data_IF_257703470580
#
_entry.id   IF_257703470580
#
_cell.length_a   1.000
_cell.length_b   1.000
_cell.length_c   1.000
_cell.angle_alpha   90.00
_cell.angle_beta   90.00
_cell.angle_gamma   90.00
#
_symmetry.space_group_name_H-M   'P 1'
#
loop_
_entity.id
_entity.type
_entity.pdbx_description
1 polymer ?
#
# COMPACT_ATOMS: atom_id res chain seq x y z
N UNK A 1 24.38 0.89 2.25
CA UNK A 1 26.00 0.56 3.13
C UNK A 1 25.76 1.28 4.44
N UNK A 2 25.78 2.41 4.64
CA UNK A 2 25.76 3.33 5.97
C UNK A 2 24.61 2.46 6.41
N UNK A 3 23.26 2.74 6.12
CA UNK A 3 21.82 2.51 6.72
C UNK A 3 22.21 0.72 7.63
N UNK A 4 22.68 0.09 6.91
CA UNK A 4 22.71 -1.52 7.06
C UNK A 4 23.72 -1.79 8.90
N UNK A 5 24.93 -0.91 8.03
CA UNK A 5 26.12 -0.57 9.38
C UNK A 5 25.00 -0.13 10.68
N UNK A 6 24.60 0.76 10.72
CA UNK A 6 23.63 1.51 11.75
C UNK A 6 22.69 0.43 12.40
N UNK A 7 22.07 -0.38 11.77
CA UNK A 7 21.51 -1.49 12.04
C UNK A 7 21.91 -2.45 13.09
N UNK A 8 23.14 -3.23 12.19
CA UNK A 8 23.89 -3.77 13.08
C UNK A 8 24.54 -3.44 14.77
N UNK A 9 25.44 -1.99 14.42
CA UNK A 9 25.79 -1.65 15.41
C UNK A 9 24.80 -1.40 16.52
N UNK A 10 23.66 -0.66 16.14
CA UNK A 10 22.48 -0.64 17.47
C UNK A 10 22.07 -1.50 17.97
N UNK A 11 21.76 -2.80 17.69
CA UNK A 11 21.74 -4.57 17.72
C UNK A 11 22.70 -4.81 18.34
N UNK A 12 23.98 -4.63 18.19
CA UNK A 12 24.89 -5.21 18.60
C UNK A 12 24.81 -3.81 20.62
N UNK A 13 25.16 -2.89 19.94
CA UNK A 13 24.95 -1.99 21.22
C UNK A 13 23.51 -2.34 22.34
N UNK A 14 22.50 -3.02 21.83
CA UNK A 14 21.79 -2.76 22.58
C UNK A 14 22.22 -4.62 23.43
N UNK A 15 22.32 -5.01 22.98
CA UNK A 15 22.73 -6.54 23.36
C UNK A 15 23.74 -6.60 24.48
N UNK A 16 24.73 -5.37 24.56
CA UNK A 16 25.26 -5.31 25.07
C UNK A 16 24.59 -4.11 26.60
N UNK A 17 23.24 -4.21 26.47
CA UNK A 17 22.53 -3.17 27.60
C UNK A 17 23.03 -1.80 27.61
N UNK A 18 23.95 -1.26 26.51
CA UNK A 18 24.17 -0.17 26.18
C UNK A 18 22.97 1.13 25.50
N UNK A 19 22.56 1.90 25.96
CA UNK A 19 21.02 2.27 25.86
C UNK A 19 21.68 3.34 24.35
N UNK A 20 21.32 3.38 23.47
CA UNK A 20 21.56 3.92 22.21
C UNK A 20 20.77 4.93 22.02
N UNK A 21 20.43 6.21 21.09
CA UNK A 21 19.86 7.32 20.89
C UNK A 21 19.91 7.85 19.93
N UNK A 22 18.61 8.01 18.96
CA UNK A 22 18.66 8.63 17.38
C UNK A 22 19.00 9.93 17.47
N UNK A 23 20.19 10.61 17.03
CA UNK A 23 20.00 12.51 16.81
C UNK A 23 18.98 12.65 15.48
N UNK A 24 17.57 13.16 16.18
CA UNK A 24 16.88 13.66 15.15
C UNK A 24 17.33 15.35 14.29
N UNK A 25 17.58 14.50 12.63
CA UNK A 25 17.68 15.96 12.22
C UNK A 25 17.29 17.34 12.75
N UNK A 26 18.16 18.64 12.38
CA UNK A 26 18.05 19.19 12.83
C UNK A 26 16.77 19.99 12.37
N UNK A 27 16.35 20.94 12.88
CA UNK A 27 15.14 22.31 12.76
C UNK A 27 15.43 22.57 11.27
N UNK A 28 14.65 23.21 10.02
CA UNK A 28 14.85 23.77 9.05
C UNK A 28 15.47 25.14 9.14
N UNK A 29 15.37 25.65 10.53
CA UNK A 29 16.08 27.02 10.70
C UNK A 29 17.63 26.68 11.15
N UNK A 30 18.09 25.55 11.24
CA UNK A 30 19.12 25.18 11.89
C UNK A 30 19.82 24.33 10.24
N UNK A 31 19.51 24.47 9.64
CA UNK A 31 20.35 24.14 8.67
C UNK A 31 21.61 24.81 8.19
N UNK A 32 22.47 24.64 7.82
CA UNK A 32 23.62 24.29 6.94
C UNK A 32 23.89 26.13 6.98
N UNK A 33 24.97 26.66 7.43
CA UNK A 33 25.57 28.39 6.43
C UNK A 33 25.46 28.02 5.54
N UNK A 34 24.99 29.33 4.40
CA UNK A 34 25.74 29.06 3.22
C UNK A 34 27.37 28.65 2.80
N UNK A 35 27.78 27.89 1.80
CA UNK A 35 28.78 27.40 1.21
C UNK A 35 29.76 26.05 2.74
N UNK A 36 28.56 25.61 3.20
CA UNK A 36 28.88 24.39 3.90
C UNK A 36 28.42 23.32 3.12
N UNK A 37 29.50 22.26 2.78
CA UNK A 37 29.38 20.86 2.01
C UNK A 37 29.07 19.86 3.04
N UNK A 38 28.07 18.90 2.54
CA UNK A 38 27.71 17.99 3.36
C UNK A 38 29.40 16.99 3.71
N UNK A 39 29.42 16.97 5.41
CA UNK A 39 30.72 16.50 5.98
C UNK A 39 30.14 15.64 7.41
N UNK A 40 30.45 14.35 7.10
CA UNK A 40 30.40 13.24 8.11
C UNK A 40 30.74 14.01 9.70
N UNK A 41 31.87 14.62 9.70
CA UNK A 41 32.60 14.72 11.13
C UNK A 41 31.22 16.34 11.40
N UNK A 42 31.20 17.33 10.92
CA UNK A 42 29.65 18.08 11.16
C UNK A 42 28.34 17.20 12.02
N UNK A 43 27.92 15.70 10.90
CA UNK A 43 26.89 15.27 11.12
C UNK A 43 27.58 14.81 12.68
N UNK A 44 28.35 14.18 12.85
CA UNK A 44 29.20 13.09 14.16
C UNK A 44 29.10 14.28 15.18
N UNK A 45 29.80 15.47 15.00
CA UNK A 45 29.82 16.22 15.97
C UNK A 45 28.20 17.02 16.78
N UNK A 46 27.47 17.29 15.11
CA UNK A 46 25.93 17.87 15.76
C UNK A 46 25.15 16.52 16.84
N UNK A 47 25.32 15.05 16.49
CA UNK A 47 25.19 13.98 16.64
C UNK A 47 25.36 14.04 18.78
N UNK A 48 27.07 14.65 18.48
CA UNK A 48 27.59 14.37 19.91
C UNK A 48 26.82 15.49 20.98
N UNK A 49 26.67 16.67 20.07
CA UNK A 49 26.02 17.85 20.86
C UNK A 49 24.34 17.58 21.33
N UNK A 50 23.65 17.02 20.50
CA UNK A 50 22.37 16.56 20.98
C UNK A 50 22.34 15.46 22.26
N UNK A 51 23.42 14.21 21.78
CA UNK A 51 23.69 13.29 23.39
C UNK A 51 23.55 13.57 24.49
N UNK A 52 24.65 15.41 24.39
CA UNK A 52 25.38 15.94 25.36
C UNK A 52 24.05 16.55 26.00
N UNK A 53 23.36 17.20 24.98
CA UNK A 53 22.32 18.52 25.83
C UNK A 53 20.70 17.67 25.96
N UNK A 54 20.88 16.51 25.71
CA UNK A 54 19.65 15.17 25.94
C UNK A 54 18.55 16.15 24.77
N UNK A 55 18.73 17.29 23.82
CA UNK A 55 18.12 17.52 23.28
C UNK A 55 17.48 17.09 21.73
N UNK A 56 16.41 16.46 21.49
CA UNK A 56 16.48 15.95 20.50
C UNK A 56 16.71 14.61 19.70
N UNK A 57 16.44 13.74 20.74
CA UNK A 57 17.47 12.36 20.92
C UNK A 57 15.44 11.85 20.77
N UNK A 58 15.62 10.51 19.60
CA UNK A 58 14.63 9.81 19.41
C UNK A 58 15.40 8.29 19.78
N UNK A 59 14.19 7.64 20.07
CA UNK A 59 14.29 6.00 20.54
C UNK A 59 14.78 5.54 18.85
N UNK A 60 15.93 4.73 18.36
CA UNK A 60 16.25 4.20 17.37
C UNK A 60 14.76 3.29 16.37
N UNK A 61 14.49 3.20 15.72
CA UNK A 61 13.65 2.21 15.31
C UNK A 61 14.50 1.13 15.68
N UNK A 62 13.14 -0.06 15.85
CA UNK A 62 13.97 -1.57 16.40
C UNK A 62 13.59 -2.65 14.96
N UNK A 63 14.48 -3.65 14.65
CA UNK A 63 14.11 -4.24 13.39
C UNK A 63 14.21 -5.77 13.76
N UNK A 64 13.98 -6.62 15.33
CA UNK A 64 14.12 -7.64 15.72
C UNK A 64 12.93 -8.24 15.99
N UNK A 65 12.15 -7.85 15.58
CA UNK A 65 10.97 -8.54 15.48
C UNK A 65 10.00 -9.40 14.52
N UNK A 66 8.95 -9.31 14.84
CA UNK A 66 8.25 -9.96 12.90
C UNK A 66 8.22 -8.62 12.34
N UNK A 67 8.19 -7.33 12.40
CA UNK A 67 8.71 -6.36 11.05
C UNK A 67 9.49 -6.64 10.37
N UNK A 68 10.88 -7.62 10.97
CA UNK A 68 11.93 -7.36 10.19
C UNK A 68 11.92 -9.04 9.25
N UNK A 69 11.24 -10.05 9.96
CA UNK A 69 10.49 -10.79 9.22
C UNK A 69 9.82 -10.26 7.78
N UNK A 70 8.86 -9.62 8.11
CA UNK A 70 8.17 -9.08 6.99
C UNK A 70 9.21 -8.70 6.08
N UNK A 71 10.22 -7.70 6.25
CA UNK A 71 10.92 -6.68 5.74
C UNK A 71 12.19 -7.55 4.60
N UNK A 72 12.18 -8.98 5.02
CA UNK A 72 12.60 -9.75 4.30
C UNK A 72 11.92 -10.40 2.97
N UNK A 73 10.82 -10.78 3.69
CA UNK A 73 9.70 -10.91 2.72
C UNK A 73 9.42 -10.29 2.00
N UNK A 74 8.99 -8.64 2.27
CA UNK A 74 9.37 -7.74 0.67
C UNK A 74 10.66 -8.01 -0.21
N UNK A 75 11.47 -7.72 0.53
CA UNK A 75 12.49 -7.84 -0.44
C UNK A 75 12.94 -9.38 -1.44
N UNK A 76 12.43 -10.55 -0.73
CA UNK A 76 12.44 -11.40 -1.29
C UNK A 76 11.24 -11.43 -2.99
N UNK A 77 9.96 -11.32 -2.10
CA UNK A 77 9.25 -10.58 -3.05
C UNK A 77 9.56 -9.75 -4.08
N UNK A 78 10.11 -8.73 -3.67
CA UNK A 78 10.26 -7.90 -5.07
C UNK A 78 11.57 -8.06 -5.60
N UNK A 79 12.61 -9.19 -5.57
CA UNK A 79 13.31 -10.10 -6.05
C UNK A 79 12.55 -10.55 -7.20
N UNK A 80 11.50 -11.46 -6.79
CA UNK A 80 10.70 -12.20 -7.35
C UNK A 80 10.14 -11.40 -8.95
N UNK A 81 9.37 -10.17 -8.32
CA UNK A 81 8.61 -9.40 -9.08
C UNK A 81 9.64 -8.94 -10.00
N UNK A 82 10.95 -8.34 -9.77
CA UNK A 82 11.90 -8.04 -11.07
C UNK A 82 12.24 -9.01 -11.62
N UNK A 83 12.30 -10.73 -11.18
CA UNK A 83 13.05 -11.57 -12.01
C UNK A 83 11.89 -11.60 -13.55
N UNK A 84 10.43 -12.21 -12.85
CA UNK A 84 9.47 -11.89 -13.47
C UNK A 84 9.14 -11.16 -14.45
N UNK A 85 9.42 -9.96 -14.39
CA UNK A 85 9.43 -8.48 -15.30
C UNK A 85 10.37 -8.63 -16.01
N UNK A 86 11.79 -9.22 -15.95
CA UNK A 86 13.15 -9.43 -16.86
C UNK A 86 12.75 -10.70 -17.61
N UNK A 87 12.17 -11.57 -17.20
CA UNK A 87 11.72 -12.59 -18.27
C UNK A 87 11.32 -12.20 -19.12
N UNK A 88 9.42 -12.00 -19.66
CA UNK A 88 9.12 -11.24 -19.85
C UNK A 88 9.50 -9.94 -21.43
N UNK A 89 10.51 -9.23 -20.52
CA UNK A 89 11.23 -8.39 -21.16
C UNK A 89 12.42 -8.93 -22.26
N UNK A 90 12.80 -10.01 -21.64
CA UNK A 90 13.97 -10.47 -22.68
C UNK A 90 13.16 -11.22 -23.40
N UNK A 91 12.21 -12.27 -23.68
CA UNK A 91 11.30 -13.37 -24.01
C UNK A 91 10.62 -11.90 -25.42
N UNK A 92 10.37 -11.11 -25.15
CA UNK A 92 9.90 -9.99 -25.67
C UNK A 92 11.20 -9.33 -27.22
N UNK A 93 12.32 -9.13 -26.04
CA UNK A 93 13.65 -8.91 -27.16
C UNK A 93 13.72 -10.01 -28.14
N UNK A 94 13.79 -11.39 -27.69
CA UNK A 94 14.12 -12.14 -28.62
C UNK A 94 12.95 -12.65 -29.77
N UNK A 95 11.72 -12.27 -29.08
CA UNK A 95 10.93 -12.53 -30.11
C UNK A 95 10.96 -11.18 -31.23
N UNK A 96 11.61 -10.39 -31.57
CA UNK A 96 11.52 -9.04 -31.84
C UNK A 96 11.98 -9.38 -33.41
N UNK A 97 13.63 -10.03 -33.26
CA UNK A 97 14.37 -10.49 -33.89
C UNK A 97 14.10 -12.05 -34.20
N UNK A 98 13.23 -13.02 -34.25
CA UNK A 98 12.74 -13.86 -34.21
C UNK A 98 12.45 -14.43 -36.02
N UNK A 99 11.88 -15.67 -36.68
CA UNK A 99 11.49 -15.62 -37.32
C UNK A 99 10.37 -15.35 -37.73
N UNK A 100 9.70 -14.79 -39.17
CA UNK A 100 8.09 -13.98 -39.12
C UNK A 100 7.02 -15.11 -38.32
N UNK A 101 7.54 -15.93 -38.56
CA UNK A 101 6.41 -17.52 -38.34
C UNK A 101 6.42 -17.65 -36.31
N UNK A 102 7.11 -17.35 -35.79
CA UNK A 102 7.38 -17.00 -34.56
C UNK A 102 6.95 -16.02 -34.21
N UNK A 103 7.32 -15.21 -35.14
CA UNK A 103 6.93 -13.75 -34.16
C UNK A 103 5.58 -12.96 -34.19
N UNK A 104 4.44 -13.50 -35.79
CA UNK A 104 3.48 -13.81 -35.98
C UNK A 104 2.81 -13.74 -34.99
N UNK A 105 3.08 -15.27 -34.35
CA UNK A 105 2.19 -16.44 -33.28
C UNK A 105 1.91 -15.38 -32.52
N UNK A 106 2.97 -14.80 -31.89
CA UNK A 106 3.21 -14.04 -30.26
C UNK A 106 2.72 -12.82 -30.14
N UNK A 107 2.61 -12.02 -31.61
CA UNK A 107 3.13 -10.51 -31.99
C UNK A 107 0.91 -10.15 -31.03
N UNK A 108 1.52 -9.15 -30.06
CA UNK A 108 0.57 -8.69 -29.16
C UNK A 108 -0.25 -8.78 -28.12
N UNK A 109 0.40 -10.62 -28.10
CA UNK A 109 0.11 -10.86 -26.55
C UNK A 109 0.94 -10.17 -25.38
N UNK A 110 -0.54 -10.10 -24.42
CA UNK A 110 -0.26 -9.62 -22.74
C UNK A 110 0.89 -10.14 -22.33
N UNK A 111 1.72 -9.81 -21.50
CA UNK A 111 3.17 -10.76 -21.09
C UNK A 111 2.92 -11.70 -20.33
N UNK A 112 1.74 -12.28 -19.57
CA UNK A 112 1.39 -13.10 -18.95
C UNK A 112 0.86 -14.43 -19.23
N UNK A 113 0.05 -13.99 -20.43
CA UNK A 113 -0.29 -15.13 -21.54
C UNK A 113 0.97 -15.37 -22.46
N UNK A 114 1.92 -14.47 -23.29
CA UNK A 114 2.58 -14.24 -23.43
C UNK A 114 3.25 -16.15 -22.79
N UNK A 115 3.94 -15.43 -21.44
CA UNK A 115 5.09 -16.62 -21.25
C UNK A 115 4.35 -18.10 -20.73
N UNK A 116 2.72 -18.08 -21.10
CA UNK A 116 1.93 -19.27 -20.75
C UNK A 116 1.85 -20.24 -21.62
N UNK A 117 2.07 -19.07 -22.55
CA UNK A 117 2.52 -20.07 -24.58
C UNK A 117 3.68 -20.23 -24.90
N UNK A 118 4.63 -19.45 -24.06
CA UNK A 118 6.10 -20.24 -24.83
C UNK A 118 6.47 -21.27 -24.52
N UNK A 119 6.30 -22.24 -23.85
CA UNK A 119 6.34 -23.70 -23.42
C UNK A 119 6.22 -24.43 -25.04
N UNK A 120 5.13 -23.86 -25.81
CA UNK A 120 4.72 -24.81 -26.87
C UNK A 120 5.68 -25.25 -28.06
N UNK A 121 6.64 -23.66 -28.02
CA UNK A 121 7.59 -23.68 -28.84
C UNK A 121 8.96 -24.12 -28.35
N UNK A 122 9.06 -24.69 -27.13
CA UNK A 122 10.26 -25.26 -26.51
C UNK A 122 11.39 -25.95 -27.57
N UNK A 123 10.65 -27.30 -28.01
CA UNK A 123 10.86 -28.26 -29.25
C UNK A 123 11.35 -27.57 -30.44
N UNK A 124 11.25 -26.26 -30.82
CA UNK A 124 11.94 -25.78 -31.98
C UNK A 124 13.13 -24.78 -32.00
N UNK A 125 14.13 -25.89 -31.91
CA UNK A 125 15.74 -25.18 -31.69
C UNK A 125 16.25 -24.32 -30.88
N UNK A 126 17.52 -23.58 -30.72
CA UNK A 126 17.52 -23.02 -29.81
C UNK A 126 17.22 -22.42 -29.71
N UNK A 127 16.18 -20.94 -30.46
CA UNK A 127 15.30 -20.16 -30.16
C UNK A 127 14.11 -20.54 -29.00
N UNK A 128 13.01 -21.69 -29.40
CA UNK A 128 12.42 -22.23 -28.39
C UNK A 128 12.51 -22.85 -27.45
N UNK A 129 14.09 -23.24 -27.49
CA UNK A 129 14.91 -23.73 -26.11
C UNK A 129 15.00 -22.66 -24.82
N UNK A 130 15.37 -21.09 -25.27
CA UNK A 130 15.25 -20.59 -24.29
C UNK A 130 14.32 -19.39 -24.09
N UNK A 131 13.39 -19.62 -25.31
CA UNK A 131 12.20 -19.20 -24.56
C UNK A 131 11.24 -20.26 -23.83
N UNK A 132 10.97 -21.46 -23.52
CA UNK A 132 10.72 -22.07 -22.79
C UNK A 132 11.39 -22.03 -21.87
N UNK A 133 12.78 -21.86 -21.01
CA UNK A 133 13.75 -21.89 -19.74
C UNK A 133 13.04 -20.52 -19.44
N UNK A 134 13.10 -18.94 -20.45
CA UNK A 134 12.12 -18.07 -19.89
C UNK A 134 10.61 -18.08 -19.33
N UNK A 135 10.28 -18.64 -19.90
CA UNK A 135 9.15 -18.92 -19.30
C UNK A 135 9.10 -20.05 -18.16
N UNK A 136 9.55 -20.95 -17.76
CA UNK A 136 10.11 -21.88 -16.38
C UNK A 136 10.22 -20.73 -15.61
N UNK A 137 11.35 -19.75 -15.68
CA UNK A 137 11.73 -18.52 -14.96
C UNK A 137 10.85 -17.89 -14.86
N UNK A 138 9.67 -17.00 -15.25
CA UNK A 138 9.27 -16.54 -14.86
C UNK A 138 7.72 -17.25 -14.07
N UNK A 139 7.48 -18.56 -14.41
CA UNK A 139 6.26 -18.93 -13.45
C UNK A 139 7.34 -19.49 -11.81
N UNK A 140 8.58 -19.42 -11.79
CA UNK A 140 9.06 -19.77 -10.81
C UNK A 140 8.56 -18.63 -9.90
N UNK A 141 8.97 -17.71 -10.69
CA UNK A 141 9.24 -15.77 -9.72
C UNK A 141 7.89 -15.88 -9.48
N UNK A 142 6.44 -15.81 -10.39
CA UNK A 142 5.50 -15.65 -10.38
C UNK A 142 5.10 -16.36 -9.10
N UNK A 143 5.41 -17.83 -8.67
CA UNK A 143 4.97 -18.60 -7.63
C UNK A 143 5.91 -18.13 -6.55
N UNK A 144 6.56 -17.94 -5.99
CA UNK A 144 7.57 -17.56 -5.74
C UNK A 144 7.00 -15.86 -5.07
N UNK A 145 6.63 -14.96 -5.49
CA UNK A 145 5.94 -14.10 -5.37
C UNK A 145 4.74 -13.92 -4.76
N UNK A 146 4.36 -15.22 -5.08
CA UNK A 146 3.02 -15.28 -4.03
C UNK A 146 2.84 -15.89 -3.16
N UNK A 147 3.60 -16.94 -2.85
CA UNK A 147 4.40 -17.45 -1.93
C UNK A 147 4.17 -16.15 -0.77
N UNK A 148 5.36 -15.32 -1.11
CA UNK A 148 5.72 -14.16 -0.32
C UNK A 148 4.59 -13.43 0.46
N UNK A 149 3.96 -13.53 -0.84
CA UNK A 149 2.56 -12.34 -0.48
C UNK A 149 1.94 -12.91 0.54
N UNK A 150 1.33 -14.22 0.35
CA UNK A 150 0.46 -14.80 1.47
C UNK A 150 1.17 -15.04 2.97
N UNK A 151 2.56 -15.08 3.12
CA UNK A 151 3.17 -15.21 3.90
C UNK A 151 3.90 -13.97 4.82
N UNK A 152 3.35 -12.85 3.91
CA UNK A 152 3.06 -11.54 4.55
C UNK A 152 2.15 -11.34 5.27
N UNK A 153 1.03 -11.41 4.22
CA UNK A 153 -0.91 -11.58 4.89
C UNK A 153 -0.97 -12.53 6.12
N UNK A 154 -0.69 -13.68 6.20
CA UNK A 154 -0.44 -14.14 7.49
C UNK A 154 0.37 -13.56 8.41
N UNK A 155 1.11 -13.40 8.12
CA UNK A 155 2.46 -12.63 9.58
C UNK A 155 1.11 -11.63 9.91
N UNK A 156 0.82 -10.52 8.81
CA UNK A 156 -0.29 -9.37 9.44
C UNK A 156 -0.87 -9.54 10.14
N UNK A 157 -2.08 -11.06 9.39
CA UNK A 157 -3.13 -11.01 10.33
C UNK A 157 -2.60 -11.60 11.71
N UNK A 158 -1.80 -12.51 12.14
CA UNK A 158 -1.32 -12.78 13.95
C UNK A 158 -0.95 -11.24 14.17
N UNK A 159 0.15 -9.99 13.81
CA UNK A 159 0.58 -9.52 14.75
C UNK A 159 0.56 -7.96 14.24
N UNK A 160 -1.02 -7.70 12.79
CA UNK A 160 -1.32 -6.14 12.99
C UNK A 160 -2.89 -6.24 12.07
N UNK A 161 -3.49 -7.00 12.47
CA UNK A 161 -4.83 -7.37 12.12
C UNK A 161 -5.15 -5.71 11.41
N UNK A 162 -5.48 -4.63 12.34
CA UNK A 162 -5.74 -3.07 12.30
C UNK A 162 -5.41 -2.93 10.60
N UNK A 163 -4.01 -2.85 10.10
CA UNK A 163 -3.75 -2.71 9.64
C UNK A 163 -4.37 -3.25 7.76
N UNK A 164 -4.89 -4.18 7.79
CA UNK A 164 -5.50 -4.99 6.88
C UNK A 164 -6.83 -4.85 6.90
N UNK A 165 -7.40 -4.62 8.25
CA UNK A 165 -8.53 -4.03 7.70
C UNK A 165 -8.99 -2.79 7.65
N UNK A 166 -8.09 -1.72 7.04
CA UNK A 166 -7.95 -0.80 6.61
C UNK A 166 -9.03 -0.64 4.59
N UNK A 167 -9.92 0.08 4.62
CA UNK A 167 -9.83 -0.21 3.11
C UNK A 167 -8.89 0.23 2.32
N UNK A 168 -8.75 -0.85 1.07
CA UNK A 168 -8.02 -0.53 0.20
C UNK A 168 -6.58 -0.60 0.83
N UNK A 169 -6.10 -0.93 1.81
CA UNK A 169 -4.55 -1.42 2.13
C UNK A 169 -4.70 -2.77 1.81
N UNK A 170 -4.23 -3.33 0.48
CA UNK A 170 -3.32 -4.83 0.37
C UNK A 170 -2.47 -5.49 1.32
N UNK A 171 -2.05 -6.51 1.21
CA UNK A 171 -1.23 -7.40 2.45
C UNK A 171 0.09 -6.64 2.13
N UNK A 172 0.81 -6.09 0.74
CA UNK A 172 2.04 -5.75 0.14
C UNK A 172 1.63 -3.98 0.96
N UNK A 173 0.93 -3.44 0.65
CA UNK A 173 0.97 -2.09 1.41
C UNK A 173 0.78 -2.37 3.21
N UNK A 174 0.60 -2.59 3.74
CA UNK A 174 0.23 -2.74 5.00
C UNK A 174 2.01 -3.25 5.16
N UNK A 175 2.21 -4.14 5.52
CA UNK A 175 3.86 -4.92 5.35
C UNK A 175 4.44 -3.28 4.69
N UNK A 176 4.59 -2.80 3.98
CA UNK A 176 5.40 -1.57 3.38
C UNK A 176 5.27 -0.40 5.06
N UNK A 177 3.69 -0.15 5.52
CA UNK A 177 3.95 0.62 6.23
C UNK A 177 4.31 0.29 7.62
N UNK A 178 3.96 -0.81 8.14
CA UNK A 178 4.35 -1.59 9.17
C UNK A 178 6.28 -1.52 9.41
N UNK A 179 6.77 -1.85 8.23
CA UNK A 179 8.31 -1.33 8.12
C UNK A 179 8.71 -0.55 8.20
N UNK A 180 8.05 0.96 7.81
CA UNK A 180 8.46 2.12 8.24
C UNK A 180 8.21 2.74 9.71
N UNK A 181 7.27 1.88 10.19
CA UNK A 181 7.30 2.00 11.50
C UNK A 181 8.04 1.60 12.02
N UNK A 182 8.70 0.19 12.00
CA UNK A 182 9.78 -0.98 12.57
C UNK A 182 8.92 -1.98 14.30
N UNK A 183 9.72 -2.50 14.49
CA UNK A 183 8.76 -3.20 15.82
C UNK A 183 8.65 -2.85 17.21
N UNK A 184 8.91 -1.57 16.99
CA UNK A 184 8.72 -0.35 18.12
C UNK A 184 8.24 0.94 17.71
N UNK A 185 6.33 0.68 17.04
CA UNK A 185 5.90 1.66 17.02
C UNK A 185 5.71 2.91 17.56
N UNK A 186 5.44 2.41 19.56
CA UNK A 186 5.44 3.37 20.40
C UNK A 186 6.54 4.68 20.46
N UNK A 187 7.34 4.30 19.91
CA UNK A 187 8.64 5.26 19.32
C UNK A 187 8.11 6.57 18.93
N UNK A 188 7.29 6.34 17.88
CA UNK A 188 6.65 7.57 16.86
C UNK A 188 5.39 8.32 17.68
N UNK A 189 5.80 9.66 18.19
CA UNK A 189 5.38 10.79 19.02
C UNK A 189 4.03 10.85 18.83
N UNK A 190 3.45 11.08 17.41
CA UNK A 190 2.23 11.77 16.91
C UNK A 190 2.12 10.60 15.53
N UNK A 191 0.76 11.07 14.96
CA UNK A 191 0.72 10.82 13.53
C UNK A 191 1.18 11.73 12.44
N UNK A 192 1.69 12.78 12.87
CA UNK A 192 2.33 13.91 12.09
C UNK A 192 4.17 13.33 12.18
N UNK A 193 4.05 12.72 13.12
CA UNK A 193 5.94 11.97 12.92
C UNK A 193 5.67 11.25 11.82
N UNK A 194 4.76 10.05 11.87
CA UNK A 194 4.39 8.96 11.07
C UNK A 194 4.20 9.27 9.68
N UNK A 195 3.21 10.34 9.46
CA UNK A 195 3.29 10.61 8.13
C UNK A 195 4.45 11.56 7.37
N UNK A 196 5.33 12.02 8.27
CA UNK A 196 6.14 12.33 8.08
C UNK A 196 7.90 11.71 7.54
N UNK A 197 7.73 10.41 7.98
CA UNK A 197 8.50 9.27 7.92
C UNK A 197 8.03 8.88 6.46
N UNK A 198 6.75 8.73 6.38
CA UNK A 198 6.02 8.11 4.96
C UNK A 198 6.46 9.45 3.62
N UNK A 199 6.77 10.72 4.08
CA UNK A 199 6.74 11.75 3.21
C UNK A 199 5.41 11.94 2.36
N UNK A 200 4.51 11.89 3.44
CA UNK A 200 3.29 12.40 3.39
C UNK A 200 2.89 13.75 3.86
N UNK A 201 4.10 14.26 4.98
CA UNK A 201 3.86 16.01 4.97
C UNK A 201 4.17 16.83 4.33
N UNK A 202 3.55 17.67 4.27
CA UNK A 202 3.30 18.77 3.22
C UNK A 202 4.52 19.84 3.75
N UNK A 203 5.10 20.04 2.48
CA UNK A 203 6.04 21.12 2.92
C UNK A 203 5.91 22.26 2.89
N UNK A 204 5.52 23.69 3.57
CA UNK A 204 5.16 24.85 3.13
C UNK A 204 6.13 25.43 1.71
N UNK A 205 5.37 25.99 0.66
CA UNK A 205 6.05 26.73 -0.10
C UNK A 205 5.40 27.60 -0.90
N UNK A 206 4.90 28.76 0.08
CA UNK A 206 4.48 29.69 0.50
C UNK A 206 4.85 31.41 -0.12
N UNK A 207 4.71 32.30 -1.28
CA UNK A 207 5.31 33.32 -1.46
C UNK A 207 4.43 34.14 -1.15
N UNK A 208 4.31 35.31 -0.97
CA UNK A 208 3.52 36.45 -0.52
C UNK A 208 1.97 35.81 -0.25
N UNK A 209 0.69 36.46 -1.20
CA UNK A 209 -0.21 36.18 -1.05
C UNK A 209 -0.79 34.26 -1.05
N UNK A 210 -0.08 33.67 -2.01
CA UNK A 210 0.07 32.51 -2.24
C UNK A 210 0.34 31.75 -0.96
N UNK A 211 -0.62 30.70 -0.60
CA UNK A 211 -0.60 29.72 0.50
C UNK A 211 -0.20 27.99 -0.59
N UNK A 212 1.07 27.61 -0.81
CA UNK A 212 1.11 26.60 -1.50
C UNK A 212 1.96 24.93 -0.44
N UNK A 213 1.85 23.97 -0.96
CA UNK A 213 2.16 22.90 -0.43
C UNK A 213 3.67 22.29 -1.85
N UNK A 214 4.50 21.70 -1.05
CA UNK A 214 5.35 20.65 -2.28
C UNK A 214 5.63 19.61 -1.54
N UNK A 215 5.75 18.26 -2.42
CA UNK A 215 6.19 17.52 -2.08
C UNK A 215 7.69 17.45 -1.49
N UNK A 216 7.25 16.07 0.11
CA UNK A 216 8.30 16.00 0.81
C UNK A 216 9.02 14.31 0.32
N UNK A 217 10.38 15.18 -0.35
CA UNK A 217 11.52 14.21 -0.76
C UNK A 217 12.04 13.25 0.15
N UNK A 218 11.97 13.79 1.32
CA UNK A 218 13.01 12.96 2.37
C UNK A 218 12.13 11.88 3.33
N UNK A 219 11.05 11.44 2.70
CA UNK A 219 10.66 10.12 3.65
C UNK A 219 10.80 8.82 2.73
N UNK A 220 10.26 8.20 3.54
CA UNK A 220 10.37 6.66 3.48
C UNK A 220 9.68 6.38 1.73
N UNK A 221 10.61 5.59 0.88
CA UNK A 221 9.72 5.44 -0.50
C UNK A 221 8.81 4.98 -0.37
N UNK A 222 9.30 3.42 0.33
CA UNK A 222 7.87 2.51 0.24
C UNK A 222 6.55 2.73 0.87
N UNK A 223 6.72 3.38 1.99
CA UNK A 223 6.01 3.70 3.15
C UNK A 223 4.87 4.93 2.38
N UNK A 224 5.63 5.93 1.09
CA UNK A 224 4.99 6.70 0.60
C UNK A 224 4.11 5.90 -0.79
N UNK A 225 5.13 5.07 -1.10
CA UNK A 225 4.10 4.12 -2.54
C UNK A 225 3.19 3.44 -1.84
N UNK A 226 3.33 2.87 -0.92
CA UNK A 226 2.09 2.17 -0.06
C UNK A 226 0.77 2.79 0.19
N UNK A 227 0.82 4.44 0.58
CA UNK A 227 -0.23 5.44 0.56
C UNK A 227 -0.46 6.15 -0.31
N UNK A 228 0.21 5.86 -1.55
CA UNK A 228 -0.74 6.39 -3.11
C UNK A 228 -1.30 5.40 -3.29
N UNK A 229 -0.92 3.72 -3.18
CA UNK A 229 -1.27 2.97 -3.69
C UNK A 229 -3.00 2.75 -3.62
N UNK A 230 -3.08 2.60 -1.40
CA UNK A 230 -3.78 3.46 -0.87
C UNK A 230 -5.04 3.99 -1.68
N UNK A 231 -4.71 5.23 -1.12
CA UNK A 231 -5.18 6.61 -1.75
C UNK A 231 -5.75 6.46 -3.43
N UNK A 232 -5.09 5.67 -4.17
CA UNK A 232 -5.26 5.48 -5.51
C UNK A 232 -6.52 4.43 -5.92
N UNK A 233 -6.14 3.31 -4.61
CA UNK A 233 -7.88 2.53 -4.94
C UNK A 233 -9.02 2.48 -4.12
N UNK A 234 -8.47 3.85 -3.19
CA UNK A 234 -10.02 4.50 -3.15
C UNK A 234 -10.57 5.49 -3.78
N UNK A 235 -9.95 6.50 -4.37
CA UNK A 235 -10.33 7.41 -5.67
C UNK A 235 -10.77 6.46 -6.06
N UNK A 236 -10.69 5.13 -7.00
CA UNK A 236 -11.33 4.24 -7.87
C UNK A 236 -12.00 3.61 -7.40
N UNK A 237 -12.23 3.24 -6.36
CA UNK A 237 -13.59 2.35 -5.45
C UNK A 237 -14.34 2.88 -4.48
N UNK A 238 -14.33 4.03 -3.70
CA UNK A 238 -14.84 4.29 -2.94
C UNK A 238 -15.33 5.81 -2.96
N UNK A 239 -16.85 5.62 -3.44
CA UNK A 239 -17.53 7.10 -3.76
C UNK A 239 -17.24 8.26 -2.89
N UNK A 240 -17.25 8.28 -1.30
CA UNK A 240 -16.70 9.31 -0.67
C UNK A 240 -15.54 9.40 -0.75
N UNK A 241 -14.47 8.89 -1.04
CA UNK A 241 -13.16 9.49 -1.73
C UNK A 241 -13.20 10.17 -2.81
N UNK A 242 -13.92 9.65 -3.86
CA UNK A 242 -13.80 9.71 -5.41
C UNK A 242 -14.56 11.32 -5.14
N UNK A 243 -16.07 11.45 -4.64
CA UNK A 243 -16.45 12.98 -4.16
C UNK A 243 -15.46 14.11 -3.68
N UNK A 244 -15.08 13.69 -2.79
CA UNK A 244 -13.99 14.33 -2.21
C UNK A 244 -13.07 14.94 -2.98
N UNK A 245 -12.52 14.16 -3.57
CA UNK A 245 -11.16 14.11 -4.55
C UNK A 245 -11.90 15.13 -6.08
N UNK A 246 -12.86 15.16 -6.08
CA UNK A 246 -14.07 15.53 -7.09
C UNK A 246 -14.15 17.21 -6.51
N UNK A 247 -14.73 17.17 -5.16
CA UNK A 247 -15.04 18.47 -4.23
C UNK A 247 -13.47 19.45 -4.54
N UNK A 248 -12.79 18.53 -4.56
CA UNK A 248 -11.33 18.89 -4.03
C UNK A 248 -10.68 20.04 -5.36
N UNK A 249 -10.41 19.39 -6.42
CA UNK A 249 -10.31 19.65 -7.94
C UNK A 249 -11.79 20.88 -8.32
N UNK A 250 -12.65 20.91 -7.82
CA UNK A 250 -13.72 22.14 -8.01
C UNK A 250 -13.20 23.44 -7.08
N UNK A 251 -12.77 23.69 -6.53
CA UNK A 251 -11.83 24.05 -5.36
C UNK A 251 -10.62 24.67 -5.44
N UNK A 252 -9.82 24.18 -7.19
CA UNK A 252 -8.72 24.54 -7.70
C UNK A 252 -7.70 23.68 -7.23
N UNK A 253 -7.76 22.45 -6.90
CA UNK A 253 -6.66 21.63 -6.07
C UNK A 253 -6.45 20.45 -7.79
N UNK A 254 -4.69 20.39 -8.03
CA UNK A 254 -4.56 19.65 -8.97
C UNK A 254 -4.63 18.41 -8.19
N UNK A 255 -4.45 17.38 -9.33
CA UNK A 255 -4.75 15.64 -8.83
C UNK A 255 -3.39 15.17 -8.27
N UNK A 256 -2.35 15.86 -8.27
CA UNK A 256 -1.21 15.70 -7.47
C UNK A 256 -1.77 16.61 -6.41
N UNK A 257 -2.02 17.14 -5.53
CA UNK A 257 -2.63 17.98 -4.45
C UNK A 257 -3.55 16.95 -3.60
N UNK A 258 -4.37 16.90 -4.37
CA UNK A 258 -5.66 16.02 -4.24
C UNK A 258 -5.37 14.62 -3.27
N UNK A 259 -4.21 14.27 -3.85
CA UNK A 259 -3.58 12.52 -4.28
C UNK A 259 -2.31 13.44 -2.32
N UNK A 260 -2.48 14.14 -2.38
CA UNK A 260 -1.22 14.64 -1.12
C UNK A 260 -1.74 14.61 0.19
N UNK A 261 -3.12 15.25 -0.24
CA UNK A 261 -4.36 15.53 1.42
C UNK A 261 -5.17 13.96 1.18
N UNK A 262 -5.43 13.02 0.38
CA UNK A 262 -5.47 11.49 0.91
C UNK A 262 -4.47 10.83 1.09
N UNK A 263 -3.29 10.75 0.97
CA UNK A 263 -2.11 10.07 1.45
C UNK A 263 -2.42 10.63 3.09
N UNK A 264 -1.87 11.85 3.26
CA UNK A 264 -1.97 12.42 4.74
C UNK A 264 -3.33 11.86 5.92
N UNK A 265 -4.58 11.72 5.26
CA UNK A 265 -5.85 10.85 5.63
C UNK A 265 -5.04 9.47 5.70
N UNK A 266 -4.63 9.05 4.77
CA UNK A 266 -4.50 7.38 5.13
C UNK A 266 -3.15 7.46 5.86
N UNK A 267 -2.31 8.22 5.95
CA UNK A 267 -1.22 7.93 7.25
C UNK A 267 -1.69 8.36 8.43
N UNK A 268 -2.57 9.17 9.15
CA UNK A 268 -3.15 9.17 10.07
C UNK A 268 -3.72 7.47 10.33
N UNK A 269 -4.85 7.34 9.51
CA UNK A 269 -5.47 5.97 10.00
C UNK A 269 -4.33 4.76 9.91
N UNK A 270 -3.49 4.41 9.53
CA UNK A 270 -2.47 3.52 9.18
C UNK A 270 -1.36 3.67 10.77
N UNK A 271 -1.46 5.34 10.77
CA UNK A 271 -1.02 5.46 12.08
C UNK A 271 -1.68 4.56 13.34
N UNK A 272 -2.75 4.94 13.72
CA UNK A 272 -4.17 4.52 14.60
C UNK A 272 -4.01 2.99 14.62
N UNK A 273 -3.96 2.08 13.69
CA UNK A 273 -3.44 0.65 13.01
C UNK A 273 -2.76 0.18 13.49
N UNK A 274 -1.22 0.82 13.64
CA UNK A 274 0.00 0.60 14.07
C UNK A 274 0.09 0.83 15.62
N UNK A 275 -0.62 1.69 16.50
CA UNK A 275 -0.52 1.92 17.76
C UNK A 275 -1.45 1.03 18.19
N UNK A 276 -2.67 0.60 17.38
CA UNK A 276 -3.23 -0.95 17.73
C UNK A 276 -3.93 -1.55 17.25
N UNK A 277 -3.18 -2.42 17.40
CA UNK A 277 -2.66 -3.52 16.22
C UNK A 277 -3.75 -4.87 15.99
N UNK A 278 -4.67 -4.88 16.90
CA UNK A 278 -5.85 -5.72 17.26
C UNK A 278 -6.94 -5.26 17.45
N UNK A 279 -6.69 -3.90 17.48
CA UNK A 279 -8.33 -3.10 17.84
C UNK A 279 -9.06 -2.67 16.03
N UNK A 280 -9.16 -3.83 15.57
CA UNK A 280 -10.16 -3.74 14.13
C UNK A 280 -11.45 -2.91 14.64
N UNK A 281 -11.33 -1.76 14.04
CA UNK A 281 -12.95 -0.87 13.94
C UNK A 281 -13.33 -2.28 13.69
N UNK A 282 -13.97 -2.51 14.22
CA UNK A 282 -15.05 -3.29 13.62
C UNK A 282 -16.18 -2.52 12.59
N UNK A 283 -16.46 -3.03 11.62
CA UNK A 283 -17.11 -2.15 10.81
C UNK A 283 -18.98 -2.54 11.75
N UNK A 284 -19.67 -1.23 11.74
CA UNK A 284 -20.82 -1.25 11.93
C UNK A 284 -21.47 -2.46 11.85
N UNK A 285 -22.28 -3.31 13.36
CA UNK A 285 -22.57 -4.74 12.92
C UNK A 285 -23.28 -5.35 11.47
N UNK A 286 -22.79 -6.19 10.73
CA UNK A 286 -23.76 -6.93 9.64
C UNK A 286 -24.57 -7.86 9.73
N UNK A 287 -25.22 -8.39 11.42
CA UNK A 287 -25.70 -9.25 11.72
C UNK A 287 -27.20 -8.87 11.39
N UNK A 288 -27.68 -8.06 11.37
CA UNK A 288 -28.99 -7.78 10.43
C UNK A 288 -28.98 -8.46 9.02
N UNK A 289 -28.16 -8.11 8.28
CA UNK A 289 -27.61 -8.24 7.12
C UNK A 289 -27.77 -9.75 6.89
N UNK A 290 -26.79 -10.51 7.46
CA UNK A 290 -26.66 -11.76 7.38
C UNK A 290 -27.87 -12.87 8.05
N UNK A 291 -28.75 -12.11 8.75
CA UNK A 291 -30.38 -12.75 9.18
C UNK A 291 -30.88 -12.70 7.83
N UNK A 292 -30.88 -11.25 7.39
CA UNK A 292 -31.94 -11.31 6.34
C UNK A 292 -31.70 -11.70 5.38
N UNK A 293 -30.12 -11.63 4.53
CA UNK A 293 -29.86 -12.41 3.38
C UNK A 293 -30.17 -13.88 4.01
N UNK A 294 -29.99 -14.23 5.33
CA UNK A 294 -30.51 -16.50 5.55
C UNK A 294 -31.63 -16.34 5.99
N UNK A 295 -32.38 -15.51 6.04
CA UNK A 295 -34.18 -15.42 6.24
C UNK A 295 -34.44 -15.94 4.65
N UNK A 296 -33.90 -14.90 3.67
CA UNK A 296 -34.59 -15.06 2.14
C UNK A 296 -34.04 -16.60 1.85
N UNK A 297 -33.20 -16.96 2.51
CA UNK A 297 -32.35 -18.32 1.88
C UNK A 297 -31.23 -18.30 0.70
N UNK A 298 -30.91 -17.07 0.58
CA UNK A 298 -29.66 -16.57 0.01
C UNK A 298 -28.05 -16.91 0.43
N UNK A 299 -27.73 -17.83 -0.63
CA UNK A 299 -26.16 -18.11 -0.54
C UNK A 299 -25.16 -16.61 -0.19
N UNK A 300 -23.90 -16.59 0.31
CA UNK A 300 -22.85 -15.71 -0.10
C UNK A 300 -22.73 -15.39 -1.52
N UNK A 301 -22.38 -16.77 -2.27
CA UNK A 301 -22.10 -16.81 -3.78
C UNK A 301 -22.83 -15.91 -4.68
N UNK A 302 -23.94 -16.58 -4.06
CA UNK A 302 -25.29 -15.95 -5.25
C UNK A 302 -25.68 -14.43 -4.72
N UNK A 303 -25.26 -13.61 -3.82
CA UNK A 303 -24.93 -12.22 -2.63
C UNK A 303 -24.37 -11.62 -3.31
N UNK A 304 -23.07 -12.49 -3.74
CA UNK A 304 -21.81 -11.65 -4.20
C UNK A 304 -22.13 -11.63 -5.86
N UNK A 305 -22.76 -12.85 -6.45
CA UNK A 305 -23.41 -12.09 -7.72
C UNK A 305 -24.11 -10.96 -7.80
N UNK A 306 -25.46 -11.42 -7.07
CA UNK A 306 -26.19 -10.00 -7.32
C UNK A 306 -25.64 -8.21 -6.84
N UNK A 307 -24.80 -8.30 -6.00
CA UNK A 307 -23.97 -7.31 -5.24
C UNK A 307 -22.62 -6.85 -6.45
N UNK A 308 -22.50 -7.59 -7.73
CA UNK A 308 -21.62 -7.31 -8.26
C UNK A 308 -19.97 -7.44 -7.87
N UNK A 309 -19.63 -8.10 -6.94
CA UNK A 309 -18.73 -8.77 -5.91
C UNK A 309 -17.99 -9.91 -5.72
N UNK A 310 -17.54 -10.45 -5.34
CA UNK A 310 -16.62 -11.54 -4.86
C UNK A 310 -17.08 -12.36 -3.55
N UNK A 311 -17.63 -13.36 -3.17
CA UNK A 311 -17.85 -13.83 -2.25
C UNK A 311 -16.89 -13.97 -1.17
N UNK A 312 -15.55 -13.72 -1.21
CA UNK A 312 -14.72 -13.41 -0.02
C UNK A 312 -15.09 -11.94 0.47
N UNK A 313 -15.47 -11.17 -0.49
CA UNK A 313 -15.68 -9.83 0.31
C UNK A 313 -17.08 -9.92 1.21
N UNK A 314 -17.96 -9.97 0.47
CA UNK A 314 -19.48 -10.72 1.54
C UNK A 314 -19.39 -11.31 2.56
N UNK A 315 -18.35 -12.48 2.61
CA UNK A 315 -17.83 -13.00 3.77
C UNK A 315 -16.65 -12.68 4.77
N UNK A 316 -16.05 -11.58 4.23
CA UNK A 316 -15.42 -10.52 5.14
C UNK A 316 -16.29 -9.46 5.76
N UNK A 317 -17.38 -9.27 4.53
CA UNK A 317 -18.35 -8.04 4.98
C UNK A 317 -18.97 -8.38 6.69
N UNK A 318 -19.83 -9.83 6.47
CA UNK A 318 -20.48 -10.37 7.15
C UNK A 318 -19.48 -10.88 8.96
N UNK A 319 -18.55 -11.48 8.81
CA UNK A 319 -17.59 -11.61 10.02
C UNK A 319 -17.13 -10.27 10.75
N UNK A 320 -16.86 -9.12 10.12
CA UNK A 320 -16.70 -8.00 10.43
C UNK A 320 -14.89 -7.99 10.35
N UNK A 321 -14.95 -8.62 9.34
CA UNK A 321 -13.27 -8.76 9.20
C UNK A 321 -12.84 -7.49 8.33
N UNK A 322 -13.40 -6.79 7.32
CA UNK A 322 -13.43 -5.53 6.98
C UNK A 322 -14.33 -4.30 6.56
N UNK A 323 -14.07 -3.49 6.53
CA UNK A 323 -14.81 -2.34 5.90
C UNK A 323 -14.94 -1.89 4.61
N UNK A 324 -16.03 -2.47 4.15
CA UNK A 324 -16.56 -2.60 2.83
C UNK A 324 -17.53 -1.17 2.61
N UNK A 325 -17.20 -0.43 3.08
CA UNK A 325 -18.18 0.68 2.87
C UNK A 325 -19.49 0.72 1.41
N UNK A 326 -18.63 0.18 0.36
CA UNK A 326 -19.57 0.24 -1.05
C UNK A 326 -20.12 -0.90 -1.40
N UNK A 327 -19.58 -2.13 -0.89
CA UNK A 327 -20.33 -3.09 -0.71
C UNK A 327 -21.56 -3.25 0.02
N UNK A 328 -21.06 -2.72 1.25
CA UNK A 328 -22.25 -2.72 3.15
C UNK A 328 -23.21 -1.76 2.36
N UNK A 329 -23.74 -0.47 1.87
CA UNK A 329 -24.39 0.37 1.05
C UNK A 329 -25.30 -0.53 0.26
N UNK A 330 -24.90 -1.23 -0.70
CA UNK A 330 -24.96 -2.11 -1.43
C UNK A 330 -25.92 -3.40 -0.92
N UNK A 331 -25.61 -3.46 0.36
CA UNK A 331 -25.92 -4.67 0.61
C UNK A 331 -27.09 -4.21 1.15
N UNK A 332 -27.00 -3.40 2.60
CA UNK A 332 -28.25 -2.65 2.99
C UNK A 332 -29.49 -1.68 2.37
N UNK A 333 -28.76 -1.32 0.78
CA UNK A 333 -30.03 -1.10 0.02
C UNK A 333 -30.53 -2.41 -0.40
N UNK A 334 -30.05 -3.04 -1.24
CA UNK A 334 -30.16 -4.75 -1.39
C UNK A 334 -31.53 -4.88 -0.32
N UNK A 335 -31.07 -4.94 0.94
CA UNK A 335 -31.84 -5.58 2.00
C UNK A 335 -33.38 -5.04 2.17
N UNK A 336 -33.15 -3.37 1.96
CA UNK A 336 -33.84 -2.70 2.05
C UNK A 336 -35.07 -2.87 1.47
N UNK A 337 -34.80 -2.92 -0.24
CA UNK A 337 -35.43 -3.72 -1.06
C UNK A 337 -35.87 -5.18 -0.90
N UNK A 338 -36.68 -5.79 -0.18
CA UNK A 338 -36.71 -6.64 -0.03
C UNK A 338 -35.55 -8.31 -0.37
N UNK A 339 -34.56 -8.11 -0.99
CA UNK A 339 -33.78 -8.87 -1.78
C UNK A 339 -34.02 -9.71 -2.98
N UNK A 340 -34.70 -8.87 -3.70
CA UNK A 340 -34.80 -9.59 -5.20
C UNK A 340 -33.73 -9.73 -5.61
N UNK A 341 -33.92 -11.26 -7.02
CA UNK A 341 -33.21 -11.74 -7.12
C UNK A 341 -32.42 -11.00 -8.57
N UNK A 342 -33.18 -9.79 -9.07
CA UNK A 342 -32.69 -9.56 -10.17
C UNK A 342 -32.41 -7.61 -9.93
N UNK A 343 -32.14 -8.11 -8.35
CA UNK A 343 -31.22 -6.43 -7.99
C UNK A 343 -30.02 -5.40 -9.14
N UNK A 344 -30.15 -4.50 -9.12
CA UNK A 344 -28.88 -4.09 -10.09
C UNK A 344 -28.40 -3.03 -9.48
N UNK A 345 -26.89 -3.14 -8.81
CA UNK A 345 -26.38 -2.34 -8.44
C UNK A 345 -25.92 -1.44 -9.16
N UNK A 346 -25.35 -1.30 -10.27
CA UNK A 346 -25.35 -0.25 -11.35
C UNK A 346 -26.20 0.22 -11.14
N UNK A 347 -27.91 0.29 -11.39
CA UNK A 347 -28.69 1.20 -11.41
C UNK A 347 -28.70 2.17 -10.10
N UNK A 348 -28.37 1.21 -9.06
CA UNK A 348 -28.38 1.77 -7.47
C UNK A 348 -27.35 2.97 -7.44
N UNK A 349 -26.07 2.64 -8.16
CA UNK A 349 -24.58 3.54 -7.76
C UNK A 349 -25.17 5.06 -8.78
N UNK A 350 -25.89 4.90 -10.22
CA UNK A 350 -26.45 5.84 -10.76
C UNK A 350 -27.16 6.85 -10.56
N UNK A 351 -27.74 6.49 -9.91
CA UNK A 351 -29.34 7.28 -8.92
C UNK A 351 -28.87 7.96 -7.94
N UNK A 352 -28.04 7.57 -7.21
CA UNK A 352 -27.09 8.15 -6.31
C UNK A 352 -26.31 8.97 -6.43
N UNK A 353 -25.26 9.06 -7.44
CA UNK A 353 -24.51 9.97 -8.15
C UNK A 353 -25.24 11.39 -9.00
N UNK A 354 -26.58 11.42 -9.25
CA UNK A 354 -27.43 11.84 -9.84
C UNK A 354 -28.26 12.66 -8.50
N UNK A 355 -28.36 11.78 -7.24
CA UNK A 355 -28.62 12.74 -5.84
C UNK A 355 -28.11 13.50 -5.48
N UNK A 356 -26.25 13.09 -5.23
CA UNK A 356 -25.12 13.47 -4.90
C UNK A 356 -25.27 14.83 -5.73
N UNK A 357 -25.58 14.71 -6.80
CA UNK A 357 -25.11 16.02 -8.08
C UNK A 357 -26.39 16.90 -7.59
N UNK A 358 -27.62 16.70 -7.49
CA UNK A 358 -28.82 17.98 -7.31
C UNK A 358 -28.20 18.51 -6.12
N UNK A 359 -28.00 17.86 -4.66
CA UNK A 359 -27.17 18.06 -3.42
C UNK A 359 -26.03 19.28 -3.89
N UNK A 360 -25.17 19.17 -4.83
CA UNK A 360 -23.85 20.24 -4.95
C UNK A 360 -24.59 21.25 -5.55
N UNK A 361 -25.71 21.40 -6.31
CA UNK A 361 -26.09 22.57 -6.68
C UNK A 361 -26.79 23.46 -6.75
N UNK A 362 -27.41 22.89 -5.14
CA UNK A 362 -27.84 23.76 -4.16
C UNK A 362 -27.08 24.35 -3.24
#
# INVERSE_FOLDING_TARGET
MVKIILTLTTRHLASLGMPVREALSPARTQRRRPGQGKCDEADAERAARAAMSGSRLGTPKSQDGWVDGVRCMLAARSGAVKARTSAINTARSLLTTAPEGLRSRFRGMAGPRLMEELPSVRAEGALGAALGALADLWAAARDAALDMERAIEASLEENCPALLAMYGCGPVSAAKLAVAAGDNPGRLRSEASFAAICGACPIPASSGKTVRHRLNRGGDRQANSALHEIARQRVMRDPETAEYAERARGRGKSDREVMRCLKRYVAREAYRALMRPHEIRRPEDASELVAARRAAKVSQVRAASILGTSEKHISMLERGQRELKPIRRAYEAWVEAGLPLDWDRQAFEAERKMDSKKHLAK
#
